data_IF_211124718060
#
_entry.id   IF_211124718060
#
_cell.length_a   1.000
_cell.length_b   1.000
_cell.length_c   1.000
_cell.angle_alpha   90.00
_cell.angle_beta   90.00
_cell.angle_gamma   90.00
#
_symmetry.space_group_name_H-M   'P 1'
#
loop_
_entity.id
_entity.type
_entity.pdbx_description
1 polymer ?
#
# COMPACT_ATOMS: atom_id res chain seq x y z
N UNK A 1 -3.92 -12.45 -18.69
CA UNK A 1 -3.54 -11.70 -17.54
C UNK A 1 -2.25 -11.79 -17.51
N UNK A 2 -1.63 -13.37 -17.30
CA UNK A 2 0.04 -13.24 -17.31
C UNK A 2 1.08 -12.50 -17.98
N UNK A 3 0.24 -11.78 -19.44
CA UNK A 3 0.98 -10.55 -20.16
C UNK A 3 1.43 -9.59 -19.49
N UNK A 4 0.25 -8.86 -18.78
CA UNK A 4 -0.04 -7.73 -18.39
C UNK A 4 1.00 -7.48 -16.51
N UNK A 5 0.78 -8.79 -15.87
CA UNK A 5 1.40 -8.89 -14.83
C UNK A 5 2.91 -9.40 -15.36
N UNK A 6 3.58 -10.30 -16.46
CA UNK A 6 5.18 -9.94 -17.02
C UNK A 6 5.95 -8.68 -17.34
N UNK A 7 4.71 -7.85 -17.83
CA UNK A 7 5.13 -6.53 -17.96
C UNK A 7 5.71 -5.55 -16.60
N UNK A 8 4.92 -5.58 -15.99
CA UNK A 8 4.79 -4.91 -14.40
C UNK A 8 5.90 -5.93 -13.50
N UNK A 9 6.15 -6.60 -13.80
CA UNK A 9 7.32 -7.40 -13.44
C UNK A 9 8.82 -6.81 -13.71
N UNK A 10 8.62 -6.91 -15.44
CA UNK A 10 9.81 -6.03 -15.97
C UNK A 10 10.17 -5.06 -15.65
N UNK A 11 8.79 -4.58 -15.56
CA UNK A 11 8.74 -2.83 -15.44
C UNK A 11 10.00 -2.53 -13.46
N UNK A 12 10.05 -3.50 -13.13
CA UNK A 12 10.69 -4.07 -11.60
C UNK A 12 12.05 -3.41 -11.93
N UNK A 13 12.11 -4.13 -13.10
CA UNK A 13 13.37 -4.25 -13.18
C UNK A 13 14.25 -3.13 -13.66
N UNK A 14 13.76 -2.01 -14.01
CA UNK A 14 13.68 -0.63 -14.75
C UNK A 14 13.76 0.49 -13.26
N UNK A 15 13.45 -0.13 -12.45
CA UNK A 15 13.46 0.71 -11.10
C UNK A 15 14.54 0.13 -10.05
N UNK A 16 15.55 0.42 -10.84
CA UNK A 16 17.11 -0.17 -9.56
C UNK A 16 17.15 0.57 -9.00
N UNK A 17 17.17 2.23 -9.56
CA UNK A 17 17.71 3.35 -9.09
C UNK A 17 16.87 3.32 -7.67
N UNK A 18 15.47 3.44 -7.81
CA UNK A 18 14.86 3.73 -6.71
C UNK A 18 14.78 2.44 -5.24
N UNK A 19 15.25 1.31 -5.68
CA UNK A 19 14.75 -0.13 -4.94
C UNK A 19 16.86 0.53 -4.17
N UNK A 20 17.37 1.35 -4.87
CA UNK A 20 18.81 1.19 -4.53
C UNK A 20 18.48 2.56 -3.65
N UNK A 21 18.20 3.73 -4.19
CA UNK A 21 18.23 4.47 -2.97
C UNK A 21 17.03 3.93 -1.65
N UNK A 22 16.42 3.25 -2.13
CA UNK A 22 15.36 3.23 -0.75
C UNK A 22 16.09 2.36 0.26
N UNK A 23 17.02 1.27 -0.14
CA UNK A 23 18.24 0.22 0.63
C UNK A 23 18.56 1.26 1.28
N UNK A 24 19.33 2.39 0.80
CA UNK A 24 20.43 3.33 1.47
C UNK A 24 19.88 3.90 2.40
N UNK A 25 18.74 4.63 2.45
CA UNK A 25 17.87 5.33 3.39
C UNK A 25 17.39 4.66 4.40
N UNK A 26 16.88 3.09 4.11
CA UNK A 26 16.43 2.33 5.43
C UNK A 26 17.88 1.31 6.27
N UNK A 27 19.01 1.86 5.57
CA UNK A 27 19.98 1.19 6.15
C UNK A 27 20.40 2.41 7.30
N UNK A 28 20.15 3.83 6.35
CA UNK A 28 20.36 5.04 7.15
C UNK A 28 19.61 5.45 8.52
N UNK A 29 18.12 4.34 8.70
CA UNK A 29 17.40 4.87 9.31
C UNK A 29 17.69 3.59 10.46
N UNK A 30 18.21 2.23 10.13
CA UNK A 30 18.54 1.32 10.56
C UNK A 30 19.86 1.49 11.72
N UNK A 31 21.07 2.59 11.43
CA UNK A 31 21.82 2.77 11.90
C UNK A 31 21.63 3.68 13.25
N UNK A 32 20.67 4.79 12.76
CA UNK A 32 20.65 6.19 13.37
C UNK A 32 19.50 5.70 14.66
N UNK A 33 18.58 5.22 14.25
CA UNK A 33 17.37 4.90 15.35
C UNK A 33 17.38 3.39 15.58
N UNK A 34 17.22 3.42 16.98
CA UNK A 34 17.21 1.77 17.64
C UNK A 34 15.61 1.33 17.57
N UNK A 35 14.94 1.90 16.95
CA UNK A 35 13.25 1.03 17.12
C UNK A 35 13.42 0.89 15.52
N UNK A 36 13.25 -0.74 15.62
CA UNK A 36 12.67 -1.41 14.30
C UNK A 36 11.82 -0.60 13.40
N UNK A 37 10.65 -0.28 14.22
CA UNK A 37 9.43 -0.38 13.95
C UNK A 37 9.43 0.98 12.44
N UNK A 38 10.16 1.97 12.96
CA UNK A 38 10.31 3.02 11.81
C UNK A 38 10.98 3.03 10.22
N UNK A 39 11.86 1.93 10.49
CA UNK A 39 12.67 1.22 9.05
C UNK A 39 11.41 0.43 8.54
N UNK A 40 10.67 -0.71 9.26
CA UNK A 40 9.49 -1.30 8.84
C UNK A 40 8.46 -0.69 8.27
N UNK A 41 8.09 0.28 8.67
CA UNK A 41 7.52 1.52 8.49
C UNK A 41 7.08 2.16 6.94
N UNK A 42 8.65 2.54 7.03
CA UNK A 42 9.14 3.38 6.00
C UNK A 42 9.57 2.37 4.75
N UNK A 43 10.31 1.48 4.86
CA UNK A 43 10.08 0.28 3.77
C UNK A 43 8.94 0.00 3.03
N UNK A 44 7.91 -0.56 3.85
CA UNK A 44 6.79 -1.10 3.93
C UNK A 44 5.50 0.12 3.01
N UNK A 45 5.76 1.34 3.37
CA UNK A 45 5.15 2.22 2.59
C UNK A 45 5.92 2.30 1.64
N UNK A 46 7.06 2.85 1.26
CA UNK A 46 8.00 3.29 0.17
C UNK A 46 7.60 1.85 -0.50
N UNK A 47 7.56 0.72 -1.05
CA UNK A 47 7.05 -0.06 -1.42
C UNK A 47 5.85 0.28 -2.08
N UNK A 48 5.05 0.75 -1.19
CA UNK A 48 3.36 0.53 -1.55
C UNK A 48 3.26 1.85 -3.13
N UNK A 49 4.39 2.68 -3.12
CA UNK A 49 4.58 3.17 -4.35
C UNK A 49 4.71 2.90 -5.36
N UNK A 50 5.20 1.74 -5.63
CA UNK A 50 5.66 0.70 -7.06
C UNK A 50 4.29 0.37 -7.41
N UNK A 51 3.43 -0.38 -7.08
CA UNK A 51 2.26 -0.40 -7.96
C UNK A 51 1.82 0.85 -8.90
N UNK A 52 1.94 1.65 -7.70
CA UNK A 52 1.13 3.45 -8.47
C UNK A 52 2.19 3.55 -9.59
N UNK A 53 3.68 3.09 -9.82
CA UNK A 53 4.02 3.46 -10.32
C UNK A 53 4.12 2.78 -12.12
N UNK A 54 3.55 1.51 -11.97
CA UNK A 54 3.22 0.86 -12.61
C UNK A 54 2.24 0.91 -13.61
N UNK A 55 1.29 1.47 -12.84
CA UNK A 55 -0.19 2.63 -13.09
C UNK A 55 0.18 3.69 -14.05
N UNK A 56 1.24 4.33 -13.40
CA UNK A 56 1.52 5.94 -14.16
C UNK A 56 2.21 5.37 -15.41
N UNK A 57 3.17 4.68 -15.27
CA UNK A 57 3.85 3.92 -16.84
C UNK A 57 2.84 3.63 -17.90
N UNK A 58 1.87 2.84 -17.52
CA UNK A 58 0.50 2.33 -18.19
C UNK A 58 -0.34 3.51 -19.06
N UNK A 59 0.05 4.45 -18.08
CA UNK A 59 -1.05 6.29 -18.46
C UNK A 59 -0.23 7.02 -19.43
N UNK A 60 1.63 6.70 -19.44
CA UNK A 60 2.17 7.15 -20.13
C UNK A 60 2.18 7.59 -21.43
N UNK A 61 2.17 8.68 -22.59
CA UNK A 61 2.62 8.68 -23.78
C UNK A 61 0.94 8.05 -24.63
N UNK A 62 0.49 8.07 -24.08
CA UNK A 62 -1.09 7.17 -24.17
C UNK A 62 -0.77 5.66 -24.45
N UNK A 63 -0.19 5.19 -23.35
CA UNK A 63 -0.03 3.95 -23.44
C UNK A 63 -1.47 3.32 -23.01
N UNK A 64 -2.10 3.95 -22.67
CA UNK A 64 -3.49 3.44 -22.01
C UNK A 64 -4.37 3.09 -23.13
N UNK A 65 -4.19 3.97 -24.19
CA UNK A 65 -5.09 3.60 -24.98
C UNK A 65 -4.22 2.46 -26.21
N UNK A 66 -3.50 2.41 -26.42
CA UNK A 66 -2.65 1.51 -26.70
C UNK A 66 -2.92 -0.41 -26.55
N UNK A 67 -3.18 0.11 -25.01
CA UNK A 67 -3.09 -1.14 -24.15
C UNK A 67 -4.55 -2.17 -24.58
N UNK A 68 -5.32 -1.45 -24.55
CA UNK A 68 -6.63 -1.48 -25.21
C UNK A 68 -7.17 -1.50 -26.26
N UNK A 69 -6.62 -1.20 -27.31
CA UNK A 69 -6.50 -2.15 -28.40
C UNK A 69 -6.10 -3.50 -28.48
N UNK A 70 -5.72 -4.05 -27.45
CA UNK A 70 -4.90 -5.50 -26.93
C UNK A 70 -6.51 -6.30 -26.43
N UNK A 71 -6.91 -7.81 -26.75
CA UNK A 71 -7.83 -8.53 -26.24
C UNK A 71 -8.01 -7.66 -25.00
N UNK A 72 -7.45 -6.87 -24.24
CA UNK A 72 -7.31 -6.90 -22.54
C UNK A 72 -8.78 -6.18 -22.07
N UNK A 73 -9.54 -6.78 -21.51
CA UNK A 73 -10.94 -6.44 -20.95
C UNK A 73 -10.80 -5.59 -19.53
N UNK A 74 -11.25 -4.33 -19.80
CA UNK A 74 -11.00 -3.00 -18.72
C UNK A 74 -10.85 -3.95 -17.29
N UNK A 75 -12.18 -4.73 -16.94
CA UNK A 75 -12.25 -5.89 -15.54
C UNK A 75 -10.91 -6.29 -15.35
N UNK A 76 -10.69 -6.98 -16.47
CA UNK A 76 -9.17 -8.26 -16.64
C UNK A 76 -8.15 -6.61 -16.01
N UNK A 77 -8.09 -6.12 -16.50
CA UNK A 77 -6.61 -5.44 -16.16
C UNK A 77 -6.56 -4.55 -14.89
N UNK A 78 -7.87 -4.27 -14.37
CA UNK A 78 -7.95 -3.92 -12.78
C UNK A 78 -7.59 -5.18 -12.00
N UNK A 79 -8.35 -6.35 -12.32
CA UNK A 79 -8.26 -7.57 -11.16
C UNK A 79 -6.82 -7.21 -11.11
N UNK A 80 -6.13 -7.54 -12.25
CA UNK A 80 -4.86 -7.87 -12.22
C UNK A 80 -3.51 -6.89 -11.64
N UNK A 81 -3.79 -5.47 -11.87
CA UNK A 81 -3.33 -4.20 -10.82
C UNK A 81 -3.63 -4.60 -9.45
N UNK A 82 -5.20 -4.66 -9.11
CA UNK A 82 -5.14 -4.88 -7.57
C UNK A 82 -4.87 -5.91 -7.14
N UNK A 83 -4.67 -6.83 -7.70
CA UNK A 83 -3.80 -8.37 -7.23
C UNK A 83 -2.04 -8.19 -7.27
N UNK A 84 -1.91 -7.41 -8.57
CA UNK A 84 -0.57 -6.91 -8.28
C UNK A 84 0.24 -6.17 -7.05
N UNK A 85 -1.26 -5.12 -6.84
CA UNK A 85 -0.47 -4.15 -5.46
C UNK A 85 -0.52 -5.02 -4.71
N UNK A 86 -1.16 -5.61 -4.10
CA UNK A 86 -1.64 -6.81 -3.06
C UNK A 86 -0.62 -7.56 -2.58
N UNK A 87 -0.50 -8.53 -3.90
CA UNK A 87 0.63 -9.55 -3.65
C UNK A 87 2.32 -8.81 -3.62
N UNK A 88 2.79 -7.51 -3.99
CA UNK A 88 3.76 -6.83 -3.54
C UNK A 88 3.72 -6.24 -2.39
N UNK A 89 2.58 -5.69 -2.02
CA UNK A 89 2.66 -4.94 -0.84
C UNK A 89 2.81 -6.41 0.63
N UNK A 90 2.30 -7.70 0.27
CA UNK A 90 2.68 -8.58 1.10
C UNK A 90 4.37 -9.27 0.81
N UNK A 91 4.72 -9.07 -0.50
CA UNK A 91 5.89 -9.41 -0.73
C UNK A 91 6.50 -8.43 0.06
N UNK A 92 6.72 -7.21 0.22
CA UNK A 92 7.41 -6.39 0.52
C UNK A 92 7.33 -6.44 2.37
N UNK A 93 6.52 -6.61 2.58
CA UNK A 93 6.37 -6.30 4.46
C UNK A 93 7.33 -8.23 4.82
N UNK A 94 7.38 -9.30 3.97
CA UNK A 94 7.75 -10.25 4.16
C UNK A 94 9.30 -10.15 4.12
N UNK A 95 9.60 -8.99 3.05
CA UNK A 95 11.30 -8.84 3.00
C UNK A 95 11.72 -8.02 3.77
N UNK A 96 10.74 -6.70 4.01
CA UNK A 96 11.28 -5.54 4.98
C UNK A 96 11.02 -6.68 6.37
N UNK A 97 9.95 -7.16 6.93
CA UNK A 97 10.17 -7.79 7.75
C UNK A 97 11.85 -8.85 8.48
N UNK A 98 12.36 -9.85 7.31
CA UNK A 98 13.64 -10.11 7.10
C UNK A 98 14.11 -9.38 7.74
N UNK A 99 14.76 -8.08 7.08
CA UNK A 99 15.60 -7.28 6.92
C UNK A 99 15.65 -6.36 8.66
N UNK A 100 14.33 -6.57 9.16
CA UNK A 100 14.24 -6.08 11.03
C UNK A 100 14.94 -6.65 11.85
N UNK A 101 14.44 -8.25 10.79
CA UNK A 101 14.81 -9.58 11.97
C UNK A 101 16.07 -9.30 12.23
N UNK A 102 17.35 -9.42 10.67
CA UNK A 102 18.37 -9.33 10.90
C UNK A 102 19.10 -8.61 11.41
N UNK A 103 18.41 -7.39 11.68
CA UNK A 103 18.68 -6.10 12.29
C UNK A 103 18.44 -6.14 13.75
N UNK A 104 17.38 -6.50 14.73
CA UNK A 104 17.71 -7.14 15.75
C UNK A 104 18.30 -7.96 16.33
N UNK A 105 18.95 -9.03 15.73
CA UNK A 105 19.99 -10.46 16.01
C UNK A 105 21.07 -9.58 15.83
N UNK A 106 21.72 -8.62 14.84
CA UNK A 106 22.89 -7.86 14.54
C UNK A 106 23.07 -6.49 16.10
N UNK A 107 21.86 -6.15 16.43
CA UNK A 107 21.56 -5.29 17.71
C UNK A 107 21.58 -5.75 18.69
N UNK A 108 21.46 -6.96 19.26
CA UNK A 108 20.63 -7.55 20.33
C UNK A 108 19.32 -7.04 21.14
N UNK A 109 18.75 -6.34 19.94
CA UNK A 109 17.46 -5.91 20.39
C UNK A 109 16.68 -7.33 20.75
N UNK A 110 16.17 -7.23 22.21
CA UNK A 110 15.10 -8.51 22.32
C UNK A 110 13.46 -7.73 21.92
N UNK A 111 12.88 -8.17 20.88
CA UNK A 111 11.44 -7.45 20.45
C UNK A 111 10.57 -8.55 20.58
N UNK A 112 9.90 -8.14 21.24
CA UNK A 112 8.82 -9.91 21.83
C UNK A 112 8.49 -9.96 20.44
N UNK A 113 7.61 -11.39 20.10
CA UNK A 113 6.79 -11.58 18.59
C UNK A 113 5.71 -10.89 18.78
N UNK A 114 4.65 -10.45 19.49
CA UNK A 114 3.67 -9.83 19.66
C UNK A 114 3.57 -8.52 19.40
N UNK A 115 4.98 -7.28 19.37
CA UNK A 115 5.41 -6.34 19.03
C UNK A 115 5.48 -6.44 17.13
N UNK A 116 6.03 -7.51 17.21
CA UNK A 116 6.20 -7.75 15.44
C UNK A 116 5.27 -8.00 15.15
N UNK A 117 4.42 -8.61 15.77
CA UNK A 117 2.99 -8.99 14.82
C UNK A 117 1.94 -7.58 14.72
N UNK A 118 1.59 -6.84 15.82
CA UNK A 118 1.06 -5.68 15.55
C UNK A 118 1.77 -4.48 14.73
N UNK A 119 3.26 -4.86 14.61
CA UNK A 119 3.50 -3.96 13.67
C UNK A 119 3.63 -4.41 12.21
N UNK A 120 3.45 -5.38 11.98
CA UNK A 120 3.57 -5.92 10.40
C UNK A 120 2.12 -5.93 10.33
N UNK A 121 0.96 -5.99 11.26
CA UNK A 121 -0.57 -6.07 10.88
C UNK A 121 -0.62 -4.38 10.26
N UNK A 122 0.05 -3.52 11.21
CA UNK A 122 -0.42 -1.86 11.24
C UNK A 122 0.21 -1.30 9.64
N UNK A 123 1.35 -1.47 9.72
CA UNK A 123 1.82 -0.85 8.37
C UNK A 123 1.76 -1.65 7.02
N UNK A 124 0.72 -3.21 7.36
CA UNK A 124 0.39 -3.51 5.88
C UNK A 124 -0.99 -2.83 6.00
N UNK A 125 -1.55 -2.56 7.00
CA UNK A 125 -3.22 -1.61 7.06
C UNK A 125 -2.92 -0.52 6.41
N UNK A 126 -1.46 0.24 6.81
CA UNK A 126 -1.68 1.63 6.11
C UNK A 126 -0.88 1.49 4.57
N UNK A 127 -0.69 0.61 4.06
CA UNK A 127 -0.21 0.48 3.09
C UNK A 127 -1.42 -0.24 2.26
N UNK A 128 -2.04 -1.06 2.42
CA UNK A 128 -3.39 -0.94 2.06
C UNK A 128 -4.24 0.07 1.71
N UNK A 129 -4.58 0.88 2.84
CA UNK A 129 -5.31 1.84 2.67
C UNK A 129 -4.74 2.75 1.70
N UNK A 130 -3.64 2.79 2.12
CA UNK A 130 -2.67 3.86 0.60
C UNK A 130 -2.70 3.76 -0.59
N UNK A 131 -2.77 2.46 -1.27
CA UNK A 131 -2.68 1.58 -2.47
C UNK A 131 -4.16 1.81 -2.74
N UNK A 132 -5.53 1.95 -2.27
CA UNK A 132 -6.51 1.65 -2.23
C UNK A 132 -6.99 2.84 -2.65
N UNK A 133 -7.14 4.21 -1.81
CA UNK A 133 -6.94 5.57 -2.08
C UNK A 133 -6.26 6.27 -3.18
N UNK A 134 -4.81 5.88 -3.41
CA UNK A 134 -4.02 6.06 -4.21
C UNK A 134 -4.59 5.33 -5.97
N UNK A 135 -4.58 4.43 -5.78
CA UNK A 135 -5.44 3.14 -7.27
C UNK A 135 -6.29 4.66 -8.05
N UNK A 136 -7.59 5.00 -7.48
CA UNK A 136 -9.00 5.49 -7.63
C UNK A 136 -8.21 6.45 -8.75
N UNK A 137 -7.94 7.34 -8.25
CA UNK A 137 -7.03 8.53 -7.98
C UNK A 137 -6.05 8.44 -9.27
N UNK A 138 -5.17 7.78 -9.00
CA UNK A 138 -4.51 7.69 -10.35
C UNK A 138 -4.82 7.09 -11.49
N UNK A 139 -5.69 6.34 -11.60
CA UNK A 139 -6.87 6.19 -12.40
C UNK A 139 -7.54 7.09 -13.24
N UNK A 140 -7.81 8.38 -12.86
CA UNK A 140 -8.46 9.56 -12.61
C UNK A 140 -7.79 10.66 -13.62
N UNK A 141 -7.22 10.42 -12.78
CA UNK A 141 -6.18 12.00 -12.98
C UNK A 141 -4.63 11.69 -14.24
N UNK A 142 -4.62 10.46 -14.62
CA UNK A 142 -3.79 9.68 -15.59
C UNK A 142 -2.33 10.27 -15.26
N UNK A 143 -0.96 10.34 -15.72
CA UNK A 143 0.54 10.68 -15.52
C UNK A 143 0.35 12.27 -15.47
N UNK A 144 -0.46 13.01 -16.44
CA UNK A 144 -0.15 14.09 -17.11
C UNK A 144 -0.67 14.98 -15.93
N UNK A 145 -1.18 14.75 -14.59
CA UNK A 145 -1.70 15.56 -13.54
C UNK A 145 -1.42 14.58 -12.14
N UNK A 146 -0.08 14.33 -12.43
CA UNK A 146 0.68 13.40 -11.00
C UNK A 146 0.42 14.63 -9.91
N UNK A 147 1.05 15.34 -10.13
CA UNK A 147 1.05 16.49 -8.92
C UNK A 147 -0.26 16.66 -8.19
N UNK A 148 -1.37 16.77 -9.18
CA UNK A 148 -3.21 16.93 -8.62
C UNK A 148 -3.19 15.30 -7.77
N UNK A 149 -3.00 14.61 -8.49
CA UNK A 149 -3.13 12.59 -8.50
C UNK A 149 -2.54 13.22 -6.45
N UNK A 150 -1.34 13.17 -6.75
CA UNK A 150 -0.55 13.19 -5.30
C UNK A 150 -1.05 13.99 -4.15
N UNK A 151 -0.96 15.35 -4.66
CA UNK A 151 -1.89 16.00 -3.69
C UNK A 151 -3.61 15.35 -2.84
N UNK A 152 -4.55 14.88 -4.08
CA UNK A 152 -5.13 14.19 -3.29
C UNK A 152 -5.64 13.02 -2.85
N UNK A 153 -4.31 12.25 -3.00
CA UNK A 153 -4.05 11.13 -2.77
C UNK A 153 -3.45 11.40 -1.06
N UNK A 154 -2.75 12.55 -0.55
CA UNK A 154 -2.64 12.70 0.15
C UNK A 154 -3.51 13.35 1.34
N UNK A 155 -4.51 14.01 0.31
CA UNK A 155 -5.48 14.90 1.42
C UNK A 155 -6.70 14.23 1.62
N UNK A 156 -7.09 13.52 0.59
CA UNK A 156 -7.71 11.79 0.85
C UNK A 156 -7.78 11.26 2.35
N UNK A 157 -5.80 10.63 2.19
CA UNK A 157 -5.90 9.58 3.46
C UNK A 157 -5.77 10.21 4.55
N UNK A 158 -5.61 11.83 4.86
CA UNK A 158 -5.68 13.16 5.97
C UNK A 158 -7.13 13.09 6.27
N UNK A 159 -7.98 13.43 5.26
CA UNK A 159 -9.15 13.34 5.30
C UNK A 159 -10.00 12.02 5.78
N UNK A 160 -9.51 11.03 5.31
CA UNK A 160 -10.37 10.02 6.44
C UNK A 160 -9.63 9.73 7.89
N UNK A 161 -8.38 9.46 8.18
CA UNK A 161 -7.52 9.73 9.41
C UNK A 161 -8.49 11.10 9.86
N UNK A 162 -8.44 12.04 9.69
CA UNK A 162 -8.96 13.14 10.69
C UNK A 162 -11.03 12.89 11.35
N UNK A 163 -11.25 12.96 9.42
CA UNK A 163 -12.92 12.48 9.93
C UNK A 163 -13.14 11.05 10.36
N UNK A 164 -12.22 10.18 10.66
CA UNK A 164 -12.39 9.28 11.18
C UNK A 164 -12.31 9.41 12.50
N UNK A 165 -11.07 10.07 13.40
CA UNK A 165 -11.05 10.61 14.59
C UNK A 165 -11.72 11.45 14.94
N UNK A 166 -12.25 12.37 14.69
CA UNK A 166 -13.93 12.92 14.32
C UNK A 166 -14.92 12.61 14.55
N UNK A 167 -15.34 11.62 14.11
CA UNK A 167 -16.71 10.69 13.87
C UNK A 167 -16.74 9.76 14.83
N UNK A 168 -15.39 9.37 15.44
CA UNK A 168 -15.29 8.76 16.72
C UNK A 168 -15.12 9.82 17.97
N UNK A 169 -14.61 9.96 18.09
CA UNK A 169 -14.91 11.38 19.29
C UNK A 169 -16.49 12.14 19.59
N UNK A 170 -17.29 11.95 18.25
CA UNK A 170 -18.71 12.45 18.37
C UNK A 170 -19.17 11.54 18.99
N UNK A 171 -18.88 10.39 18.46
CA UNK A 171 -19.52 8.70 19.01
C UNK A 171 -19.15 8.62 20.39
N UNK A 172 -18.23 9.34 20.89
CA UNK A 172 -17.74 8.88 22.99
C UNK A 172 -16.61 8.08 23.05
N UNK A 173 -16.50 7.48 21.85
CA UNK A 173 -15.32 6.48 21.56
C UNK A 173 -14.01 7.36 21.63
N UNK A 174 -12.84 7.18 22.57
CA UNK A 174 -11.62 7.51 22.92
C UNK A 174 -10.55 6.66 21.88
N UNK A 175 -9.62 7.30 21.71
CA UNK A 175 -8.67 6.12 21.10
C UNK A 175 -8.46 5.60 21.91
N UNK A 176 -7.92 5.14 22.98
CA UNK A 176 -7.21 4.46 24.42
C UNK A 176 -8.46 3.29 24.27
N UNK A 177 -9.64 3.69 24.23
CA UNK A 177 -10.51 2.55 24.49
C UNK A 177 -10.65 1.90 23.72
N UNK A 178 -10.60 2.49 21.88
CA UNK A 178 -10.36 1.41 21.20
C UNK A 178 -8.78 0.42 20.65
N UNK A 179 -7.83 1.15 21.35
CA UNK A 179 -6.68 0.40 21.63
C UNK A 179 -6.71 -0.50 22.91
N UNK A 180 -7.50 0.03 24.09
CA UNK A 180 -7.66 -1.17 24.99
C UNK A 180 -8.88 -2.22 24.81
N UNK A 181 -9.73 -2.36 23.72
CA UNK A 181 -10.43 -3.35 23.13
C UNK A 181 -9.70 -3.70 21.84
N UNK A 182 -9.17 -3.47 20.83
CA UNK A 182 -8.01 -4.29 20.13
C UNK A 182 -6.93 -4.76 21.44
N UNK A 183 -6.68 -4.90 22.39
CA UNK A 183 -5.62 -5.27 23.24
C UNK A 183 -6.48 -6.52 23.69
N UNK A 184 -7.43 -6.48 24.11
CA UNK A 184 -8.39 -7.37 24.72
C UNK A 184 -8.63 -8.60 23.77
N UNK A 185 -8.43 -8.41 22.59
CA UNK A 185 -8.72 -9.23 21.65
C UNK A 185 -7.90 -10.24 20.94
N UNK A 186 -7.86 -11.51 21.26
CA UNK A 186 -7.02 -12.55 20.93
C UNK A 186 -6.38 -12.71 19.55
N UNK A 187 -5.19 -12.41 19.40
CA UNK A 187 -4.31 -12.16 17.94
C UNK A 187 -4.67 -13.02 16.61
N UNK A 188 -5.66 -14.16 16.79
CA UNK A 188 -6.25 -14.23 15.56
C UNK A 188 -7.32 -13.89 15.60
N UNK A 189 -8.39 -12.88 16.16
CA UNK A 189 -9.32 -12.33 16.29
C UNK A 189 -8.96 -11.03 15.32
N UNK A 190 -7.78 -10.15 15.95
CA UNK A 190 -7.08 -9.22 15.48
C UNK A 190 -7.11 -9.38 13.89
N UNK A 191 -6.22 -10.72 13.61
CA UNK A 191 -5.40 -10.57 12.22
C UNK A 191 -7.15 -11.02 11.34
N UNK A 192 -8.12 -11.69 11.43
CA UNK A 192 -9.37 -12.07 11.10
C UNK A 192 -9.87 -10.74 10.57
N UNK A 193 -9.87 -9.49 11.50
CA UNK A 193 -10.69 -8.81 11.84
C UNK A 193 -10.04 -7.32 10.92
N UNK A 194 -8.30 -7.75 10.74
CA UNK A 194 -7.60 -7.11 9.52
C UNK A 194 -7.87 -6.94 8.26
N UNK A 195 -7.56 -9.02 8.04
CA UNK A 195 -8.12 -9.09 6.69
C UNK A 195 -9.04 -8.44 6.11
N UNK A 196 -10.60 -8.74 6.59
CA UNK A 196 -11.58 -8.23 6.57
C UNK A 196 -12.01 -6.88 6.65
N UNK A 197 -11.12 -6.22 7.31
CA UNK A 197 -10.95 -4.40 6.49
C UNK A 197 -10.35 -4.22 5.08
N UNK A 198 -8.97 -5.05 4.87
CA UNK A 198 -8.34 -4.93 3.98
C UNK A 198 -9.12 -5.71 2.35
N UNK A 199 -10.00 -6.52 2.86
CA UNK A 199 -11.06 -7.28 1.90
C UNK A 199 -11.78 -5.86 0.96
N UNK A 200 -12.74 -5.35 2.85
CA UNK A 200 -13.90 -4.52 2.44
C UNK A 200 -12.90 -3.12 1.64
N UNK A 201 -11.94 -2.93 1.96
CA UNK A 201 -11.43 -0.99 1.21
C UNK A 201 -10.61 -1.81 -0.26
N UNK A 202 -10.33 -2.72 -0.41
CA UNK A 202 -10.18 -3.37 -1.48
C UNK A 202 -11.12 -3.31 -2.36
N UNK A 203 -12.06 -3.79 -1.89
CA UNK A 203 -13.38 -4.29 -2.71
C UNK A 203 -14.46 -2.87 -3.19
N UNK A 204 -14.05 -1.76 -2.28
CA UNK A 204 -15.04 -0.16 -2.66
C UNK A 204 -14.08 0.64 -3.44
N UNK A 205 -12.54 0.29 -3.38
CA UNK A 205 -11.58 1.24 -3.92
C UNK A 205 -11.93 0.41 -5.38
N UNK A 206 -11.89 -0.91 -5.60
CA UNK A 206 -11.75 -1.81 -6.61
C UNK A 206 -13.29 -1.15 -7.81
N UNK A 207 -14.26 -0.86 -7.22
CA UNK A 207 -16.04 -0.45 -7.49
C UNK A 207 -15.65 1.47 -8.20
N UNK A 208 -14.83 1.72 -7.13
CA UNK A 208 -14.96 3.24 -7.90
C UNK A 208 -13.75 2.75 -8.88
N UNK A 209 -12.81 2.46 -8.83
CA UNK A 209 -12.02 2.57 -9.86
C UNK A 209 -12.32 1.48 -11.39
N UNK A 210 -13.23 0.59 -10.93
CA UNK A 210 -14.08 0.10 -12.42
C UNK A 210 -15.14 1.24 -13.01
N UNK A 211 -15.73 1.96 -12.22
CA UNK A 211 -16.27 2.88 -12.68
C UNK A 211 -16.04 4.38 -13.14
N UNK A 212 -14.27 4.53 -12.67
CA UNK A 212 -13.71 5.36 -13.35
C UNK A 212 -13.18 5.12 -14.60
N UNK A 213 -12.80 3.92 -14.72
CA UNK A 213 -12.08 3.31 -15.98
C UNK A 213 -13.25 2.91 -17.45
N UNK A 214 -14.63 2.55 -16.76
CA UNK A 214 -15.70 2.76 -17.93
C UNK A 214 -16.42 4.02 -18.63
N UNK A 215 -15.68 4.96 -17.56
CA UNK A 215 -16.05 6.41 -18.36
C UNK A 215 -14.89 7.26 -18.85
N UNK A 216 -14.28 6.15 -18.79
CA UNK A 216 -13.29 6.75 -20.25
C UNK A 216 -13.03 6.42 -21.64
N UNK A 217 -13.42 7.42 -22.05
CA UNK A 217 -13.03 7.49 -23.59
C UNK A 217 -11.66 7.08 -24.45
N UNK A 218 -11.14 5.99 -24.60
CA UNK A 218 -9.46 5.95 -25.17
C UNK A 218 -9.57 6.27 -26.82
#
# INVERSE_FOLDING_TARGET
MTGILMKDLMMLKCQKQFFFVMGVVGLMFLVMYDNPTLVFGYLTIMFSFIPLTTLAYDDADNGSAYLFTLPVSRKGYLVEKYLFSAGFTLAAALLTLAVVIVACLVKNYAVQPEELGVMVMTCITVSVIFSAVSMPVQLKFGSERSRVAAALTFGGLFGICYGGAWLMSRAGISLGELEDALSMLEWPAAAGLGILLWVVVYGVSFGISLKILKGKDF
#
